data_IF_804816296515
#
_entry.id   IF_804816296515
#
_cell.length_a   1.000
_cell.length_b   1.000
_cell.length_c   1.000
_cell.angle_alpha   90.00
_cell.angle_beta   90.00
_cell.angle_gamma   90.00
#
_symmetry.space_group_name_H-M   'P 1'
#
loop_
_entity.id
_entity.type
_entity.pdbx_description
1 polymer ?
#
# COMPACT_ATOMS: atom_id res chain seq x y z
N UNK A 1 19.94 52.36 -35.94
CA UNK A 1 20.48 51.54 -34.63
C UNK A 1 20.50 51.92 -33.27
N UNK A 2 20.84 53.24 -33.33
CA UNK A 2 21.16 54.29 -31.59
C UNK A 2 19.54 54.27 -31.10
N UNK A 3 18.33 54.22 -32.13
CA UNK A 3 17.51 55.01 -31.04
C UNK A 3 16.55 53.41 -30.23
N UNK A 4 16.72 52.50 -30.83
CA UNK A 4 17.01 51.23 -29.96
C UNK A 4 17.41 50.81 -28.97
N UNK A 5 19.08 51.28 -29.05
CA UNK A 5 19.87 50.99 -27.75
C UNK A 5 19.21 52.26 -26.77
N UNK A 6 19.02 53.20 -26.80
CA UNK A 6 18.27 54.89 -26.16
C UNK A 6 17.09 54.04 -25.36
N UNK A 7 16.25 53.29 -26.16
CA UNK A 7 14.97 52.71 -25.27
C UNK A 7 15.12 51.22 -24.85
N UNK A 8 16.17 50.32 -25.08
CA UNK A 8 16.72 49.75 -24.22
C UNK A 8 17.09 50.57 -22.83
N UNK A 9 17.88 51.45 -22.65
CA UNK A 9 18.35 51.85 -21.71
C UNK A 9 17.49 52.89 -20.79
N UNK A 10 16.85 53.61 -21.38
CA UNK A 10 15.50 53.83 -20.37
C UNK A 10 14.68 53.32 -19.88
N UNK A 11 14.05 51.98 -20.03
CA UNK A 11 13.15 51.01 -19.88
C UNK A 11 13.54 50.01 -19.04
N UNK A 12 14.89 49.69 -18.62
CA UNK A 12 15.64 48.94 -17.56
C UNK A 12 15.06 48.04 -16.76
N UNK A 13 14.38 49.72 -15.67
CA UNK A 13 13.39 49.13 -14.41
C UNK A 13 11.98 48.58 -14.28
N UNK A 14 11.85 48.27 -15.82
CA UNK A 14 10.79 47.77 -15.93
C UNK A 14 11.06 46.33 -15.35
N UNK A 15 11.55 45.74 -15.47
CA UNK A 15 12.09 44.31 -15.10
C UNK A 15 11.61 44.19 -13.34
N UNK A 16 11.91 45.11 -12.56
CA UNK A 16 11.15 45.33 -10.82
C UNK A 16 9.80 45.37 -11.24
N UNK A 17 9.11 45.91 -11.60
CA UNK A 17 7.79 46.17 -11.68
C UNK A 17 6.82 44.32 -12.04
N UNK A 18 7.24 44.04 -13.54
CA UNK A 18 6.68 43.34 -13.97
C UNK A 18 7.12 41.92 -13.66
N UNK A 19 8.87 41.77 -12.81
CA UNK A 19 10.10 40.28 -11.92
C UNK A 19 8.49 39.76 -11.45
N UNK A 20 7.95 40.75 -10.46
CA UNK A 20 7.41 39.68 -8.84
C UNK A 20 5.80 38.90 -9.61
N UNK A 21 5.14 39.42 -10.93
CA UNK A 21 4.54 38.40 -11.71
C UNK A 21 4.95 37.27 -12.37
N UNK A 22 6.46 37.05 -12.72
CA UNK A 22 6.77 36.04 -13.27
C UNK A 22 7.87 35.30 -12.45
N UNK A 23 8.61 35.74 -11.33
CA UNK A 23 9.93 35.25 -11.26
C UNK A 23 9.79 35.17 -9.50
N UNK A 24 9.21 33.82 -9.46
CA UNK A 24 9.42 33.10 -8.01
C UNK A 24 10.73 32.71 -7.66
N UNK A 25 11.91 32.86 -8.25
CA UNK A 25 12.94 32.33 -8.13
C UNK A 25 14.01 33.46 -7.39
N UNK A 26 14.48 33.85 -6.16
CA UNK A 26 15.28 34.53 -5.39
C UNK A 26 15.80 34.25 -4.15
N UNK A 27 15.40 32.64 -3.43
CA UNK A 27 14.98 32.98 -1.53
C UNK A 27 15.74 31.88 -1.15
N UNK A 28 16.96 31.42 -1.85
CA UNK A 28 17.77 30.23 -1.82
C UNK A 28 19.22 30.39 -1.60
N UNK A 29 19.91 31.47 -1.33
CA UNK A 29 21.63 31.85 -0.89
C UNK A 29 21.62 31.90 0.71
N UNK A 30 20.59 32.08 1.64
CA UNK A 30 21.08 31.88 2.64
C UNK A 30 21.87 30.95 3.81
N UNK A 31 21.31 29.69 3.01
CA UNK A 31 21.50 28.67 4.11
C UNK A 31 22.75 27.68 3.66
N UNK A 32 23.63 28.49 2.26
CA UNK A 32 24.96 27.32 1.88
C UNK A 32 26.38 27.91 3.23
N UNK A 33 25.92 29.31 3.46
CA UNK A 33 26.91 29.79 3.90
C UNK A 33 27.51 29.30 4.80
N UNK A 34 27.04 28.66 5.88
CA UNK A 34 26.87 28.08 7.42
C UNK A 34 27.85 26.31 7.06
N UNK A 35 28.08 25.69 6.35
CA UNK A 35 28.70 24.77 6.58
C UNK A 35 30.42 25.02 6.03
N UNK A 36 30.94 25.80 5.53
CA UNK A 36 32.14 26.90 5.30
C UNK A 36 32.62 27.36 6.30
N UNK A 37 31.92 28.07 7.29
CA UNK A 37 32.45 28.46 8.84
C UNK A 37 32.52 27.29 9.87
N UNK A 38 31.52 26.22 9.79
CA UNK A 38 31.81 24.53 11.17
C UNK A 38 33.04 23.84 10.61
N UNK A 39 33.49 24.08 9.15
CA UNK A 39 34.35 23.55 8.57
C UNK A 39 35.79 24.31 9.12
N UNK A 40 35.49 25.20 9.57
CA UNK A 40 36.82 25.81 10.16
C UNK A 40 37.50 25.93 11.16
N UNK A 41 36.12 25.87 11.83
CA UNK A 41 35.75 25.96 13.60
C UNK A 41 36.50 24.26 13.98
N UNK A 42 35.76 23.18 13.45
CA UNK A 42 36.47 21.99 13.27
C UNK A 42 38.00 21.34 12.86
N UNK A 43 38.39 22.53 12.02
CA UNK A 43 39.83 22.54 11.68
C UNK A 43 40.55 22.77 12.57
N UNK A 44 40.57 24.08 13.20
CA UNK A 44 40.97 24.89 14.23
C UNK A 44 40.98 24.08 15.51
N UNK A 45 39.92 22.70 15.93
CA UNK A 45 39.35 22.01 17.40
C UNK A 45 40.25 21.13 16.60
N UNK A 46 40.52 20.55 15.57
CA UNK A 46 41.71 19.18 15.53
C UNK A 46 43.39 19.90 15.53
N UNK A 47 43.40 21.03 15.05
CA UNK A 47 44.99 21.41 14.87
C UNK A 47 45.13 21.92 15.92
N UNK A 48 44.65 22.36 17.18
CA UNK A 48 44.65 22.92 18.46
C UNK A 48 44.50 21.35 19.27
N UNK A 49 43.88 20.30 18.82
CA UNK A 49 43.99 18.84 20.03
C UNK A 49 45.28 18.18 20.15
N UNK A 50 45.61 18.41 21.32
CA UNK A 50 46.89 17.59 21.47
C UNK A 50 46.37 15.77 20.93
N UNK A 51 47.49 15.81 20.25
CA UNK A 51 47.66 14.60 19.61
C UNK A 51 47.73 13.85 20.46
N UNK A 52 46.62 13.03 21.10
CA UNK A 52 46.48 11.81 22.05
C UNK A 52 47.46 10.65 21.38
N UNK A 53 48.25 10.23 21.40
CA UNK A 53 48.45 8.85 20.73
C UNK A 53 47.50 7.72 20.94
N UNK A 54 46.56 7.60 19.24
CA UNK A 54 45.28 6.85 19.41
C UNK A 54 45.94 5.50 20.01
N UNK A 55 45.68 5.40 21.00
CA UNK A 55 45.62 4.30 21.92
C UNK A 55 45.14 3.08 20.49
N UNK A 56 46.05 2.30 20.16
CA UNK A 56 45.27 1.15 19.25
C UNK A 56 44.18 0.82 19.40
N UNK A 57 43.22 0.73 18.73
CA UNK A 57 41.76 0.47 19.10
C UNK A 57 41.81 -1.01 19.06
N UNK A 58 41.50 -1.69 20.67
CA UNK A 58 41.20 -2.76 20.91
C UNK A 58 41.18 -3.69 19.69
N UNK A 59 41.77 -4.90 19.38
CA UNK A 59 41.47 -5.59 18.17
C UNK A 59 40.54 -6.36 19.02
N UNK A 60 39.33 -6.44 17.65
CA UNK A 60 37.79 -7.20 17.88
C UNK A 60 38.08 -8.76 18.50
N UNK A 61 37.78 -8.72 19.67
CA UNK A 61 37.89 -9.65 20.73
C UNK A 61 36.69 -11.03 19.93
N UNK A 62 36.75 -12.22 20.32
CA UNK A 62 36.23 -13.58 19.93
C UNK A 62 34.81 -13.24 20.56
N UNK A 63 34.64 -12.47 21.44
CA UNK A 63 33.57 -12.11 22.25
C UNK A 63 33.03 -11.47 21.35
N UNK A 64 33.43 -9.77 21.26
CA UNK A 64 33.24 -8.98 20.05
C UNK A 64 32.31 -9.01 18.53
N UNK A 65 33.23 -10.29 18.19
CA UNK A 65 32.46 -11.01 17.19
C UNK A 65 30.95 -12.11 17.42
N UNK A 66 31.24 -12.85 18.49
CA UNK A 66 30.19 -13.76 18.63
C UNK A 66 28.94 -12.55 19.34
N UNK A 67 28.57 -11.63 19.56
CA UNK A 67 28.29 -10.38 20.34
C UNK A 67 26.98 -9.84 19.13
N UNK A 68 28.18 -9.64 17.86
CA UNK A 68 27.79 -8.80 16.81
C UNK A 68 26.49 -9.89 16.33
N UNK A 69 27.31 -10.79 15.76
CA UNK A 69 26.88 -12.28 15.18
C UNK A 69 25.60 -12.48 15.93
N UNK A 70 25.15 -12.76 16.99
CA UNK A 70 24.21 -13.08 17.65
C UNK A 70 23.38 -11.85 17.90
N UNK A 71 23.62 -10.58 17.50
CA UNK A 71 22.53 -9.11 16.90
C UNK A 71 22.37 -9.25 15.54
N UNK A 72 23.15 -9.52 14.88
CA UNK A 72 22.73 -10.04 13.68
C UNK A 72 21.45 -10.82 12.86
N UNK A 73 21.64 -12.39 13.48
CA UNK A 73 20.44 -13.03 14.04
C UNK A 73 19.56 -12.29 14.48
N UNK A 74 19.37 -11.63 15.27
CA UNK A 74 17.98 -10.91 16.14
C UNK A 74 17.38 -10.31 15.12
N UNK A 75 18.25 -9.21 14.55
CA UNK A 75 17.83 -8.65 13.56
C UNK A 75 17.26 -9.63 11.69
N UNK A 76 18.05 -10.67 11.57
CA UNK A 76 17.60 -11.37 10.55
C UNK A 76 16.18 -11.72 11.05
N UNK A 77 15.95 -11.98 12.12
CA UNK A 77 14.58 -12.81 12.62
C UNK A 77 13.74 -11.97 12.76
N UNK A 78 13.82 -10.52 13.35
CA UNK A 78 12.85 -9.84 13.17
C UNK A 78 11.97 -9.48 12.18
N UNK A 79 13.11 -9.56 10.82
CA UNK A 79 13.03 -8.73 9.45
C UNK A 79 11.80 -10.23 8.88
N UNK A 80 12.39 -11.44 9.73
CA UNK A 80 11.57 -12.61 9.36
C UNK A 80 10.25 -12.63 9.50
N UNK A 81 10.10 -11.96 11.03
CA UNK A 81 8.20 -12.02 11.14
C UNK A 81 7.81 -10.95 10.79
N UNK A 82 8.15 -9.86 10.55
CA UNK A 82 7.91 -8.72 9.88
C UNK A 82 7.49 -9.03 8.33
N UNK A 83 8.29 -9.61 7.36
CA UNK A 83 7.30 -10.04 5.90
C UNK A 83 6.48 -10.88 6.15
N UNK A 84 6.16 -11.72 7.30
CA UNK A 84 5.29 -12.76 7.08
C UNK A 84 4.14 -12.01 8.21
N UNK A 85 4.03 -11.33 9.06
CA UNK A 85 3.04 -10.82 8.70
C UNK A 85 2.71 -9.86 8.11
N UNK A 86 3.10 -8.97 7.30
CA UNK A 86 3.10 -8.08 6.25
C UNK A 86 2.18 -8.95 5.20
N UNK A 87 2.62 -10.14 4.49
CA UNK A 87 1.55 -10.94 3.78
C UNK A 87 0.76 -11.41 4.40
N UNK A 88 0.78 -11.98 5.37
CA UNK A 88 -0.95 -12.50 6.52
C UNK A 88 -1.64 -11.17 6.39
N UNK A 89 -1.32 -9.74 6.75
CA UNK A 89 -2.01 -8.85 6.40
C UNK A 89 -2.89 -8.53 5.49
N UNK A 90 -1.89 -8.41 3.66
CA UNK A 90 -2.47 -8.40 2.84
C UNK A 90 -3.58 -9.67 2.76
N UNK A 91 -3.36 -10.51 2.93
CA UNK A 91 -4.30 -11.64 2.56
C UNK A 91 -5.36 -11.52 3.65
N UNK A 92 -5.47 -10.75 4.81
CA UNK A 92 -6.42 -10.45 5.61
C UNK A 92 -7.65 -9.38 5.04
N UNK A 93 -6.75 -8.48 4.28
CA UNK A 93 -7.09 -7.44 3.53
C UNK A 93 -8.05 -7.91 2.18
N UNK A 94 -7.17 -8.84 1.63
CA UNK A 94 -7.82 -9.39 1.18
C UNK A 94 -9.41 -10.29 0.57
N UNK A 95 -8.95 -10.83 1.68
CA UNK A 95 -10.15 -12.01 2.50
C UNK A 95 -11.56 -11.53 2.67
N UNK A 96 -11.44 -10.17 3.11
CA UNK A 96 -12.29 -9.48 3.55
C UNK A 96 -13.43 -8.91 1.80
N UNK A 97 -12.55 -8.64 0.89
CA UNK A 97 -13.33 -8.63 -0.63
C UNK A 97 -13.91 -9.77 -0.86
N UNK A 98 -13.20 -10.92 -0.62
CA UNK A 98 -13.97 -12.14 -1.09
C UNK A 98 -15.32 -13.07 -0.42
N UNK A 99 -15.29 -12.65 1.50
CA UNK A 99 -15.85 -12.81 2.22
C UNK A 99 -17.67 -11.70 2.64
N UNK A 100 -16.53 -10.46 2.31
CA UNK A 100 -17.79 -9.25 2.55
C UNK A 100 -18.59 -9.44 1.37
N UNK A 101 -19.40 -9.69 1.35
CA UNK A 101 -20.92 -9.53 0.48
C UNK A 101 -21.06 -7.65 0.21
N UNK A 102 -21.17 -6.75 1.09
CA UNK A 102 -20.98 -5.55 0.57
C UNK A 102 -20.02 -4.82 -0.31
N UNK A 103 -18.89 -5.36 0.37
CA UNK A 103 -17.36 -4.75 -0.59
C UNK A 103 -17.97 -5.37 -1.54
N UNK A 104 -17.74 -6.63 -2.19
CA UNK A 104 -18.22 -7.78 -3.56
C UNK A 104 -19.01 -6.52 -4.36
N UNK A 105 -19.81 -6.31 -3.47
CA UNK A 105 -21.27 -5.35 -4.55
C UNK A 105 -20.74 -3.88 -4.43
N UNK A 106 -20.03 -3.53 -3.85
CA UNK A 106 -19.41 -2.24 -4.23
C UNK A 106 -18.28 -1.86 -5.13
N UNK A 107 -17.25 -3.20 -4.68
CA UNK A 107 -16.17 -3.33 -5.46
C UNK A 107 -15.88 -4.74 -6.82
N UNK A 108 -16.82 -5.34 -7.51
CA UNK A 108 -17.01 -6.48 -7.98
C UNK A 108 -15.59 -6.72 -9.26
N UNK A 109 -15.07 -5.12 -9.38
CA UNK A 109 -13.43 -5.44 -10.25
C UNK A 109 -12.74 -5.72 -9.38
N UNK A 110 -12.80 -6.29 -8.56
CA UNK A 110 -11.09 -6.47 -7.54
C UNK A 110 -11.04 -8.19 -7.49
N UNK A 111 -12.43 -8.88 -8.19
CA UNK A 111 -12.77 -9.76 -8.33
C UNK A 111 -12.47 -10.63 -9.86
N UNK A 112 -12.79 -9.15 -10.78
CA UNK A 112 -13.15 -9.72 -12.20
C UNK A 112 -11.56 -9.67 -12.56
N UNK A 113 -11.34 -11.24 -13.24
CA UNK A 113 -10.36 -11.68 -13.97
C UNK A 113 -10.34 -11.10 -15.29
N UNK A 114 -11.35 -10.45 -15.85
CA UNK A 114 -10.99 -9.33 -16.93
C UNK A 114 -10.02 -8.40 -16.90
N UNK A 115 -10.18 -7.92 -15.31
CA UNK A 115 -9.74 -6.73 -15.52
C UNK A 115 -8.39 -6.64 -15.37
N UNK A 116 -7.34 -6.21 -16.00
CA UNK A 116 -5.62 -6.49 -16.22
C UNK A 116 -4.98 -6.06 -14.63
N UNK A 117 -5.33 -5.22 -14.08
CA UNK A 117 -4.79 -5.15 -12.87
C UNK A 117 -5.13 -6.03 -11.80
N UNK A 118 -6.34 -6.79 -11.82
CA UNK A 118 -7.18 -7.68 -11.22
C UNK A 118 -6.09 -9.09 -11.86
N UNK A 119 -5.51 -9.44 -12.70
CA UNK A 119 -5.30 -10.56 -13.01
C UNK A 119 -3.62 -10.27 -12.80
N UNK A 120 -3.19 -9.03 -12.76
CA UNK A 120 -1.72 -9.05 -12.16
C UNK A 120 -1.59 -9.00 -10.78
N UNK A 121 -2.50 -8.83 -9.95
CA UNK A 121 -2.49 -8.91 -8.64
C UNK A 121 -2.61 -10.69 -8.21
N UNK A 122 -3.97 -10.80 -9.10
CA UNK A 122 -3.60 -12.51 -8.74
C UNK A 122 -2.67 -13.25 -9.25
N UNK A 123 -1.86 -12.76 -9.93
CA UNK A 123 -0.42 -13.72 -10.39
C UNK A 123 0.65 -13.19 -9.19
N UNK A 124 0.64 -11.69 -8.78
CA UNK A 124 1.81 -11.50 -7.97
C UNK A 124 0.91 -12.50 -6.54
N UNK A 125 0.10 -12.32 -5.89
CA UNK A 125 -0.65 -13.12 -5.26
C UNK A 125 0.21 -14.52 -5.16
N UNK A 126 0.05 -15.41 -5.90
CA UNK A 126 0.25 -16.36 -6.52
C UNK A 126 1.86 -17.41 -6.40
N UNK A 127 2.62 -16.24 -6.94
CA UNK A 127 4.20 -15.96 -6.66
C UNK A 127 4.81 -15.75 -5.09
N UNK A 128 3.71 -14.87 -4.49
CA UNK A 128 4.29 -14.64 -3.16
C UNK A 128 3.57 -16.06 -2.29
N UNK A 129 2.50 -16.76 -2.60
CA UNK A 129 1.64 -18.06 -1.79
C UNK A 129 3.52 -18.84 -2.24
N UNK A 130 3.25 -18.92 -3.57
CA UNK A 130 4.51 -20.07 -3.68
C UNK A 130 6.16 -20.36 -2.69
N UNK A 131 6.21 -18.88 -2.79
CA UNK A 131 7.97 -18.50 -1.99
C UNK A 131 7.13 -18.29 -0.66
N UNK A 132 6.06 -18.77 0.40
CA UNK A 132 5.67 -19.12 1.32
C UNK A 132 5.90 -19.97 2.36
N UNK A 133 7.20 -19.82 2.77
CA UNK A 133 7.97 -20.89 4.05
C UNK A 133 6.94 -21.17 4.63
N UNK A 134 7.48 -22.89 5.25
CA UNK A 134 6.58 -23.36 6.18
C UNK A 134 6.76 -22.73 7.31
N UNK A 135 8.09 -22.88 7.76
CA UNK A 135 8.57 -22.31 8.79
C UNK A 135 9.58 -21.29 8.73
N UNK A 136 9.62 -20.34 9.52
CA UNK A 136 10.40 -19.37 9.47
C UNK A 136 11.68 -19.21 9.30
N UNK A 137 12.73 -21.19 9.74
CA UNK A 137 14.05 -21.02 9.35
C UNK A 137 14.11 -21.52 8.16
N UNK A 138 13.05 -21.36 7.27
CA UNK A 138 13.34 -21.66 5.78
C UNK A 138 13.56 -20.44 5.08
N UNK A 139 13.70 -19.42 5.70
CA UNK A 139 13.84 -17.87 5.20
C UNK A 139 15.81 -17.38 5.44
N UNK A 140 16.03 -18.25 6.26
CA UNK A 140 17.19 -17.79 6.67
C UNK A 140 18.70 -18.45 5.53
N UNK A 141 18.18 -18.98 4.71
CA UNK A 141 19.56 -19.34 3.99
C UNK A 141 19.73 -18.04 2.90
N UNK A 142 20.94 -17.63 2.52
CA UNK A 142 21.21 -16.75 1.46
C UNK A 142 20.15 -16.11 0.39
N UNK A 143 19.75 -15.16 0.16
CA UNK A 143 18.53 -14.93 -0.66
C UNK A 143 17.09 -15.02 -0.47
N UNK A 144 17.04 -16.06 0.12
CA UNK A 144 15.47 -16.52 0.35
C UNK A 144 14.68 -15.67 0.89
N UNK A 145 15.11 -14.58 2.14
CA UNK A 145 14.28 -13.83 2.61
C UNK A 145 13.89 -12.89 1.61
N UNK A 146 15.36 -12.25 0.63
CA UNK A 146 15.33 -11.45 0.10
C UNK A 146 14.05 -11.52 -1.68
N UNK A 147 14.33 -12.35 -1.74
CA UNK A 147 13.33 -13.22 -2.69
C UNK A 147 11.62 -13.51 -2.16
N UNK A 148 11.24 -13.68 -1.23
CA UNK A 148 10.06 -13.34 -0.38
C UNK A 148 9.96 -11.85 -0.36
N UNK A 149 10.51 -10.94 0.27
CA UNK A 149 10.02 -9.85 0.78
C UNK A 149 9.83 -9.08 -1.14
N UNK A 150 10.39 -9.46 -1.69
CA UNK A 150 10.62 -8.84 -2.80
C UNK A 150 8.86 -8.91 -3.58
N UNK A 151 8.28 -10.65 -3.51
CA UNK A 151 7.37 -11.10 -4.13
C UNK A 151 6.11 -10.30 -3.12
N UNK A 152 6.23 -10.33 -1.73
CA UNK A 152 5.50 -9.97 -0.92
C UNK A 152 5.22 -8.21 -1.24
N UNK A 153 6.24 -7.43 -1.43
CA UNK A 153 5.99 -6.32 -2.23
C UNK A 153 5.28 -6.22 -2.75
N UNK A 154 5.48 -7.10 -4.05
CA UNK A 154 4.99 -6.88 -5.45
C UNK A 154 3.42 -6.77 -5.52
N UNK A 155 2.37 -7.99 -4.52
CA UNK A 155 1.85 -8.91 -4.02
C UNK A 155 0.83 -7.67 -3.77
N UNK A 156 1.44 -6.58 -2.19
CA UNK A 156 0.66 -5.68 -1.79
C UNK A 156 0.34 -4.15 -2.75
N UNK A 157 1.83 -4.16 -3.75
CA UNK A 157 1.82 -3.21 -4.18
C UNK A 157 0.45 -3.65 -5.72
N UNK A 158 0.14 -4.69 -6.25
CA UNK A 158 -0.74 -5.75 -6.58
C UNK A 158 -1.98 -5.04 -6.64
N UNK A 159 -2.38 -5.32 -5.56
CA UNK A 159 -3.28 -5.22 -4.76
C UNK A 159 -4.01 -4.04 -4.62
N UNK A 160 -2.99 -3.20 -3.91
CA UNK A 160 -3.62 -1.89 -4.19
C UNK A 160 -3.44 -1.26 -5.24
N UNK A 161 -3.11 -1.37 -6.52
CA UNK A 161 -3.50 -1.00 -7.65
C UNK A 161 -5.09 -1.40 -7.84
N UNK A 162 -5.11 -2.98 -8.18
CA UNK A 162 -6.37 -3.37 -8.30
C UNK A 162 -7.22 -2.99 -7.37
N UNK A 163 -7.23 -2.66 -5.99
CA UNK A 163 -8.39 -2.03 -5.06
C UNK A 163 -8.58 -0.25 -5.74
N UNK A 164 -7.61 0.22 -5.97
CA UNK A 164 -7.70 1.62 -6.15
C UNK A 164 -8.74 1.75 -7.60
N UNK A 165 -8.34 0.92 -8.79
CA UNK A 165 -8.90 0.77 -10.27
C UNK A 165 -9.96 0.69 -9.75
N UNK A 166 -10.84 -0.33 -9.05
CA UNK A 166 -11.83 -0.71 -9.00
C UNK A 166 -12.98 -0.01 -8.11
N UNK A 167 -12.55 1.03 -7.40
CA UNK A 167 -12.78 2.13 -6.90
C UNK A 167 -13.37 3.29 -7.39
N UNK A 168 -12.27 3.78 -8.13
CA UNK A 168 -12.48 4.38 -9.28
C UNK A 168 -13.45 4.07 -10.54
N UNK A 169 -13.16 2.92 -11.22
CA UNK A 169 -14.74 2.54 -11.97
C UNK A 169 -16.18 2.59 -11.20
N UNK A 170 -16.15 2.21 -9.94
CA UNK A 170 -17.16 1.76 -9.46
C UNK A 170 -18.10 3.09 -9.40
N UNK A 171 -16.92 4.35 -8.92
CA UNK A 171 -17.45 5.37 -9.26
C UNK A 171 -17.83 6.34 -10.64
N UNK A 172 -17.35 5.44 -11.55
CA UNK A 172 -17.44 6.27 -13.02
C UNK A 172 -18.98 5.16 -13.53
N UNK A 173 -18.93 3.66 -13.11
CA UNK A 173 -19.59 3.06 -14.27
C UNK A 173 -21.29 3.01 -13.71
N UNK A 174 -21.60 3.34 -12.87
CA UNK A 174 -23.13 3.17 -12.65
C UNK A 174 -23.84 4.38 -12.81
N UNK A 175 -24.87 4.22 -13.44
CA UNK A 175 -26.06 5.42 -13.42
C UNK A 175 -26.86 5.44 -12.00
N UNK A 176 -27.61 6.40 -11.61
CA UNK A 176 -28.70 6.46 -10.81
C UNK A 176 -29.48 5.43 -10.45
N UNK A 177 -30.52 4.69 -11.42
CA UNK A 177 -30.68 4.07 -11.26
C UNK A 177 -30.45 3.08 -10.89
N UNK A 178 -29.14 2.25 -11.18
CA UNK A 178 -28.10 1.22 -10.76
C UNK A 178 -27.45 1.69 -9.52
N UNK A 179 -27.33 2.18 -9.41
CA UNK A 179 -26.56 2.20 -7.92
C UNK A 179 -27.81 2.34 -6.92
N UNK A 180 -28.91 2.64 -7.18
CA UNK A 180 -30.71 2.19 -6.36
C UNK A 180 -30.59 0.88 -5.69
N UNK A 181 -30.63 0.22 -7.29
CA UNK A 181 -30.81 -0.97 -7.60
C UNK A 181 -29.53 -1.99 -6.08
N UNK A 182 -28.39 -1.60 -6.27
CA UNK A 182 -27.13 -2.09 -5.71
C UNK A 182 -27.94 -1.65 -4.16
N UNK A 183 -27.54 -0.22 -3.71
CA UNK A 183 -27.92 -0.08 -2.41
C UNK A 183 -29.38 -0.76 -2.00
N UNK A 184 -30.24 -1.23 -2.84
CA UNK A 184 -31.46 -2.18 -2.68
C UNK A 184 -31.11 -3.44 -2.29
N UNK A 185 -30.51 -4.26 -2.86
CA UNK A 185 -29.62 -5.09 -2.84
C UNK A 185 -28.46 -5.63 -1.67
N UNK A 186 -27.83 -4.49 -1.27
CA UNK A 186 -27.16 -4.40 0.06
C UNK A 186 -28.01 -4.64 1.30
N UNK A 187 -29.21 -3.67 1.11
CA UNK A 187 -29.95 -3.50 2.43
C UNK A 187 -30.59 -4.86 2.66
N UNK A 188 -30.68 -5.89 1.52
CA UNK A 188 -32.08 -6.91 1.40
C UNK A 188 -30.57 -7.96 1.92
N UNK A 189 -29.50 -8.37 1.45
CA UNK A 189 -28.70 -8.93 1.95
C UNK A 189 -28.23 -8.89 3.38
N UNK A 190 -28.38 -7.49 4.11
CA UNK A 190 -27.78 -7.39 5.79
C UNK A 190 -29.26 -7.97 6.36
N UNK A 191 -30.44 -7.94 5.94
CA UNK A 191 -31.23 -8.68 6.77
C UNK A 191 -31.48 -10.56 6.16
N UNK A 192 -31.21 -10.58 5.04
CA UNK A 192 -30.48 -11.93 5.02
C UNK A 192 -29.64 -12.40 5.97
N UNK A 193 -28.36 -11.51 6.31
CA UNK A 193 -27.55 -12.35 7.23
C UNK A 193 -27.93 -12.00 8.58
N UNK A 194 -29.10 -11.27 9.28
CA UNK A 194 -29.39 -10.97 10.40
C UNK A 194 -29.67 -12.61 11.14
N UNK A 195 -29.35 -12.77 11.58
CA UNK A 195 -29.93 -14.00 12.82
C UNK A 195 -30.76 -13.52 13.30
N UNK A 196 -31.28 -12.46 13.64
CA UNK A 196 -32.48 -11.93 14.66
C UNK A 196 -34.04 -12.24 13.52
N UNK A 197 -33.82 -12.48 12.24
CA UNK A 197 -35.43 -11.72 11.44
C UNK A 197 -35.22 -13.75 11.31
N UNK A 198 -36.61 -14.26 11.03
CA UNK A 198 -37.22 -15.78 10.51
C UNK A 198 -36.32 -15.84 9.43
N UNK A 199 -36.10 -17.20 9.56
CA UNK A 199 -35.73 -18.14 8.10
C UNK A 199 -36.28 -17.81 7.17
N UNK A 200 -37.72 -17.53 6.95
CA UNK A 200 -38.44 -17.46 5.72
C UNK A 200 -37.71 -16.17 5.55
N UNK A 201 -37.70 -14.90 6.52
CA UNK A 201 -37.99 -13.28 6.18
C UNK A 201 -35.96 -13.31 5.00
N UNK A 202 -35.32 -14.16 5.34
CA UNK A 202 -34.26 -14.13 5.54
C UNK A 202 -34.04 -14.96 4.07
N UNK A 203 -34.60 -15.83 3.81
CA UNK A 203 -34.56 -17.05 2.11
C UNK A 203 -35.16 -15.59 1.71
N UNK A 204 -36.24 -15.09 1.82
CA UNK A 204 -37.19 -13.68 1.09
C UNK A 204 -35.91 -12.95 0.38
N UNK A 205 -35.48 -12.09 1.33
CA UNK A 205 -34.21 -10.97 1.49
C UNK A 205 -33.47 -11.51 0.65
N UNK A 206 -32.83 -13.22 0.78
CA UNK A 206 -31.84 -13.43 -0.48
C UNK A 206 -32.02 -13.52 -1.63
N UNK A 207 -33.24 -14.04 -1.65
CA UNK A 207 -33.73 -14.08 -2.92
C UNK A 207 -34.25 -12.84 -3.65
N UNK A 208 -34.51 -11.93 -3.22
CA UNK A 208 -34.85 -10.91 -3.83
C UNK A 208 -33.28 -9.92 -3.89
N UNK A 209 -32.45 -9.92 -3.04
CA UNK A 209 -31.61 -9.17 -3.26
C UNK A 209 -30.43 -10.06 -4.58
N UNK A 210 -30.56 -11.14 -4.94
CA UNK A 210 -30.04 -11.81 -6.02
C UNK A 210 -30.79 -11.26 -7.09
N UNK A 211 -32.16 -11.11 -7.04
CA UNK A 211 -32.91 -10.71 -8.63
C UNK A 211 -32.37 -9.13 -8.92
N UNK A 212 -31.96 -8.55 -7.54
CA UNK A 212 -31.53 -7.06 -7.89
C UNK A 212 -30.21 -6.82 -8.42
N UNK A 213 -29.49 -7.61 -7.99
CA UNK A 213 -27.96 -8.03 -8.35
C UNK A 213 -27.87 -8.70 -9.44
N UNK A 214 -28.83 -8.87 -10.41
CA UNK A 214 -28.75 -9.99 -11.72
C UNK A 214 -28.30 -9.05 -12.78
N UNK A 215 -27.63 -8.97 -13.73
CA UNK A 215 -27.30 -8.21 -14.55
C UNK A 215 -26.37 -7.32 -14.44
N UNK A 216 -25.95 -7.22 -13.15
CA UNK A 216 -25.63 -6.07 -12.53
C UNK A 216 -23.95 -6.27 -12.37
N UNK A 217 -24.08 -7.58 -11.23
CA UNK A 217 -23.03 -7.78 -10.95
C UNK A 217 -22.94 -9.50 -10.80
N UNK A 218 -21.61 -9.99 -11.09
CA UNK A 218 -21.56 -11.83 -11.02
C UNK A 218 -21.10 -11.75 -9.65
N UNK A 219 -21.74 -12.60 -8.82
CA UNK A 219 -21.58 -12.79 -7.69
C UNK A 219 -20.36 -13.99 -7.43
N UNK A 220 -18.81 -14.06 -6.99
CA UNK A 220 -18.26 -15.26 -6.68
C UNK A 220 -18.93 -16.27 -6.34
N UNK A 221 -18.64 -17.90 -6.57
CA UNK A 221 -19.13 -18.90 -6.12
C UNK A 221 -18.89 -19.52 -4.75
N UNK A 222 -17.95 -19.15 -4.31
CA UNK A 222 -17.20 -18.85 -2.69
C UNK A 222 -18.54 -18.21 -1.96
N UNK A 223 -18.18 -16.67 -1.85
CA UNK A 223 -19.32 -16.07 -1.35
C UNK A 223 -20.68 -16.75 -1.26
N UNK A 224 -21.47 -17.09 -2.26
CA UNK A 224 -22.29 -17.30 -2.73
C UNK A 224 -22.52 -18.74 -1.99
N UNK A 225 -21.70 -19.40 -1.62
CA UNK A 225 -21.88 -20.97 -0.87
C UNK A 225 -21.87 -20.63 0.87
N UNK A 226 -20.55 -19.56 0.73
CA UNK A 226 -20.84 -19.43 2.71
C UNK A 226 -22.10 -18.74 3.12
N UNK A 227 -22.57 -17.43 1.67
CA UNK A 227 -24.03 -17.26 2.52
C UNK A 227 -24.97 -18.21 2.47
N UNK A 228 -25.27 -19.34 1.34
CA UNK A 228 -26.20 -20.17 1.23
C UNK A 228 -26.07 -21.41 2.39
N UNK A 229 -24.28 -21.70 3.35
CA UNK A 229 -24.27 -22.55 4.36
C UNK A 229 -24.88 -21.64 5.37
N UNK A 230 -24.69 -20.19 5.82
CA UNK A 230 -25.35 -19.68 7.21
C UNK A 230 -26.59 -19.37 6.81
N UNK A 231 -27.48 -19.31 5.65
CA UNK A 231 -29.04 -19.13 5.98
C UNK A 231 -29.56 -20.60 5.55
N UNK A 232 -28.65 -21.51 5.38
CA UNK A 232 -29.15 -23.33 5.52
C UNK A 232 -28.63 -24.07 6.87
N UNK A 233 -27.61 -23.51 7.08
CA UNK A 233 -26.83 -23.93 8.31
C UNK A 233 -27.78 -23.62 9.47
N UNK A 234 -28.26 -22.88 9.79
CA UNK A 234 -29.53 -22.49 10.93
C UNK A 234 -30.94 -22.82 11.01
N UNK A 235 -30.81 -23.58 9.41
CA UNK A 235 -32.94 -24.41 9.29
C UNK A 235 -32.73 -26.06 9.42
N UNK A 236 -31.18 -26.65 10.18
CA UNK A 236 -31.39 -27.85 10.23
C UNK A 236 -32.30 -28.18 11.78
N UNK A 237 -32.89 -29.19 12.31
CA UNK A 237 -34.16 -28.45 13.42
C UNK A 237 -33.68 -28.70 14.87
#
# INVERSE_FOLDING_TARGET
MEEILRFVSGYWWLIFIVGPVVGGWIGGVAKYNERRRRDRIELERIRRAPVQPLAAAPLPTPADDAADLAAQRADRDRQIERILADHEEVDRRWLDFELDVAKLIDYPLVTDMREPLTQTFHRAKRVAEGLRPAAAAELRPAGALERYREAVRDYEVAFEAAVREAKRRAQTQFTEAERSRLQTAQRLMAVAENEASTPAERQSAYRQARRELDGLIALPETTTRDLEHRIAGELSP
#
